data_IF_656030463208
#
_entry.id   IF_656030463208
#
_cell.length_a   1.000
_cell.length_b   1.000
_cell.length_c   1.000
_cell.angle_alpha   90.00
_cell.angle_beta   90.00
_cell.angle_gamma   90.00
#
_symmetry.space_group_name_H-M   'P 1'
#
loop_
_entity.id
_entity.type
_entity.pdbx_description
1 polymer ?
#
# COMPACT_ATOMS: atom_id res chain seq x y z
N UNK A 1 31.04 -11.24 42.72
CA UNK A 1 31.78 -10.96 41.64
C UNK A 1 30.94 -10.33 40.59
N UNK A 2 31.28 -9.05 41.32
CA UNK A 2 31.08 -7.81 41.33
C UNK A 2 31.59 -6.77 39.80
N UNK A 3 30.34 -6.73 38.63
CA UNK A 3 31.13 -6.15 37.36
C UNK A 3 31.08 -4.52 37.26
N UNK A 4 32.10 -4.12 37.59
CA UNK A 4 32.02 -2.88 36.91
C UNK A 4 31.79 -1.74 35.60
N UNK A 5 31.07 -0.81 36.25
CA UNK A 5 30.74 -0.01 35.19
C UNK A 5 31.11 0.76 34.65
N UNK A 6 31.27 1.13 33.07
CA UNK A 6 32.10 2.38 32.35
C UNK A 6 31.52 3.48 32.43
N UNK A 7 32.25 4.54 32.81
CA UNK A 7 32.13 5.78 32.45
C UNK A 7 31.57 6.76 31.43
N UNK A 8 30.57 7.39 30.83
CA UNK A 8 29.99 8.41 29.54
C UNK A 8 31.44 9.39 29.66
N UNK A 9 31.65 9.36 28.36
CA UNK A 9 32.67 10.84 28.06
C UNK A 9 31.35 12.01 27.59
N UNK A 10 31.57 13.25 28.44
CA UNK A 10 30.54 14.53 27.62
C UNK A 10 31.78 15.02 27.08
N UNK A 11 31.83 15.43 25.27
CA UNK A 11 32.50 16.18 25.05
C UNK A 11 31.34 17.37 25.05
N UNK A 12 32.01 18.47 26.02
CA UNK A 12 31.88 19.74 25.96
C UNK A 12 32.73 20.67 24.40
N UNK A 13 31.91 21.00 23.68
CA UNK A 13 32.55 21.89 22.44
C UNK A 13 31.87 23.01 23.07
N UNK A 14 32.99 24.16 23.61
CA UNK A 14 32.70 25.56 23.88
C UNK A 14 32.83 26.19 22.80
N UNK A 15 31.80 27.31 21.87
CA UNK A 15 32.77 28.28 21.27
C UNK A 15 32.17 29.66 21.80
N UNK A 16 32.56 30.19 22.16
CA UNK A 16 32.72 31.69 22.10
C UNK A 16 32.73 32.22 20.91
N UNK A 17 32.28 33.55 19.99
CA UNK A 17 32.60 34.31 19.68
C UNK A 17 31.54 35.27 19.47
N UNK A 18 32.29 36.24 19.83
CA UNK A 18 31.80 38.19 19.56
C UNK A 18 30.17 38.22 19.29
N UNK A 19 30.00 38.96 20.34
CA UNK A 19 30.13 40.90 20.17
C UNK A 19 29.97 41.67 19.00
N UNK A 20 29.53 42.36 18.97
CA UNK A 20 29.91 43.81 18.07
C UNK A 20 29.36 44.05 16.76
N UNK A 21 28.28 44.71 16.66
CA UNK A 21 28.08 46.00 15.53
C UNK A 21 26.82 46.48 16.11
N UNK A 22 26.63 47.63 17.08
CA UNK A 22 25.41 48.63 16.86
C UNK A 22 26.31 49.82 16.40
N UNK A 23 25.99 50.80 15.35
CA UNK A 23 26.10 52.16 14.99
C UNK A 23 26.84 52.19 13.78
N UNK A 24 26.32 52.06 12.58
CA UNK A 24 26.47 53.66 11.68
C UNK A 24 25.78 53.41 10.90
N UNK A 25 24.48 53.89 9.96
CA UNK A 25 24.32 54.79 9.10
C UNK A 25 22.51 55.47 9.18
N UNK A 26 22.47 56.75 9.88
CA UNK A 26 22.14 57.76 9.84
C UNK A 26 22.04 58.51 8.43
N UNK A 27 21.11 58.35 7.05
CA UNK A 27 21.53 59.66 6.42
C UNK A 27 20.69 59.13 4.72
N UNK A 28 20.18 59.65 4.84
CA UNK A 28 19.40 59.96 3.46
C UNK A 28 18.14 59.79 3.11
N UNK A 29 17.30 60.44 3.90
CA UNK A 29 15.65 60.90 3.81
C UNK A 29 15.86 62.14 2.87
N UNK A 30 15.66 62.50 1.67
CA UNK A 30 15.32 63.31 0.92
C UNK A 30 15.02 63.49 -0.63
N UNK A 31 14.10 62.95 -1.23
CA UNK A 31 13.71 63.15 -2.60
C UNK A 31 13.28 62.47 -3.34
N UNK A 32 12.01 61.17 -3.46
CA UNK A 32 11.15 60.82 -3.69
C UNK A 32 9.92 60.77 -3.56
N UNK A 33 9.19 62.03 -3.60
CA UNK A 33 7.70 62.01 -3.00
C UNK A 33 7.15 62.70 -4.40
N UNK A 34 7.14 62.25 -5.64
CA UNK A 34 6.48 62.65 -6.90
C UNK A 34 6.56 61.57 -8.10
N UNK A 35 6.23 60.69 -7.56
CA UNK A 35 5.67 59.40 -8.28
C UNK A 35 4.76 58.31 -7.86
N UNK A 36 3.88 58.49 -7.01
CA UNK A 36 3.06 57.46 -6.37
C UNK A 36 1.61 57.48 -6.45
N UNK A 37 1.18 58.29 -7.63
CA UNK A 37 -0.45 58.33 -7.82
C UNK A 37 -0.95 57.82 -9.48
N UNK A 38 0.11 57.21 -9.67
CA UNK A 38 -0.09 56.54 -11.16
C UNK A 38 -0.08 55.02 -12.01
N UNK A 39 -0.46 54.59 -10.51
CA UNK A 39 -0.41 52.98 -10.32
C UNK A 39 -1.43 52.24 -9.66
N UNK A 40 -2.67 53.14 -9.33
CA UNK A 40 -3.73 52.05 -8.44
C UNK A 40 -5.10 51.94 -9.80
N UNK A 41 -5.43 52.30 -11.04
CA UNK A 41 -6.04 52.46 -11.71
C UNK A 41 -6.06 51.44 -12.99
N UNK A 42 -5.13 50.08 -12.71
CA UNK A 42 -5.00 49.21 -14.02
C UNK A 42 -4.71 48.21 -13.28
N UNK A 43 -6.21 47.20 -12.21
CA UNK A 43 -5.54 46.01 -12.02
C UNK A 43 -7.04 45.33 -11.34
N UNK A 44 -8.54 45.86 -12.11
CA UNK A 44 -9.50 44.92 -12.10
C UNK A 44 -8.73 43.83 -13.12
N UNK A 45 -7.94 42.68 -12.87
CA UNK A 45 -7.82 41.74 -13.87
C UNK A 45 -9.00 40.87 -13.64
N UNK A 46 -10.13 40.76 -14.19
CA UNK A 46 -11.15 39.87 -14.20
C UNK A 46 -10.30 38.18 -13.72
N UNK A 47 -10.79 38.07 -12.45
CA UNK A 47 -10.06 36.38 -12.25
C UNK A 47 -10.78 35.51 -12.78
N UNK A 48 -10.46 35.03 -14.04
CA UNK A 48 -10.56 33.98 -14.84
C UNK A 48 -11.47 32.88 -13.49
N UNK A 49 -12.41 32.51 -14.45
CA UNK A 49 -12.98 31.71 -13.86
C UNK A 49 -12.62 30.46 -13.70
N UNK A 50 -12.20 29.83 -12.67
CA UNK A 50 -11.66 28.32 -12.18
C UNK A 50 -12.31 27.38 -13.24
N UNK A 51 -11.76 26.58 -14.00
CA UNK A 51 -12.58 25.69 -14.94
C UNK A 51 -12.25 24.16 -13.99
N UNK A 52 -13.58 23.80 -13.21
CA UNK A 52 -13.30 22.84 -12.15
C UNK A 52 -12.85 21.14 -12.99
N UNK A 53 -12.75 21.10 -13.76
CA UNK A 53 -12.47 19.84 -14.39
C UNK A 53 -11.26 20.06 -14.58
N UNK A 54 -10.46 21.11 -15.53
CA UNK A 54 -9.08 21.32 -15.35
C UNK A 54 -8.22 21.22 -14.18
N UNK A 55 -8.86 21.97 -13.24
CA UNK A 55 -8.70 21.92 -11.58
C UNK A 55 -8.38 20.20 -10.95
N UNK A 56 -9.12 19.56 -11.13
CA UNK A 56 -9.13 18.23 -10.86
C UNK A 56 -8.43 17.54 -11.57
N UNK A 57 -7.85 17.75 -12.59
CA UNK A 57 -7.16 17.03 -13.26
C UNK A 57 -5.93 17.82 -13.05
N UNK A 58 -5.60 18.54 -13.02
CA UNK A 58 -4.27 18.83 -12.42
C UNK A 58 -4.18 18.36 -10.67
N UNK A 59 -4.94 18.73 -10.44
CA UNK A 59 -4.53 17.69 -8.63
C UNK A 59 -4.47 16.15 -8.76
N UNK A 60 -4.86 15.18 -9.79
CA UNK A 60 -4.44 14.34 -9.38
C UNK A 60 -2.98 14.06 -10.33
N UNK A 61 -2.55 14.92 -11.48
CA UNK A 61 -1.13 15.15 -12.12
C UNK A 61 -0.44 15.26 -10.96
N UNK A 62 -0.85 16.20 -10.44
CA UNK A 62 0.42 16.53 -8.91
C UNK A 62 0.54 15.86 -8.15
N UNK A 63 -0.73 14.74 -7.25
CA UNK A 63 -0.61 13.81 -6.71
C UNK A 63 0.56 12.59 -7.50
N UNK A 64 0.22 12.14 -8.54
CA UNK A 64 0.78 11.07 -9.40
C UNK A 64 2.45 11.74 -9.48
N UNK A 65 2.65 13.02 -9.53
CA UNK A 65 4.35 13.85 -9.76
C UNK A 65 4.81 13.90 -7.79
N UNK A 66 3.61 13.36 -7.36
CA UNK A 66 4.15 13.34 -5.59
C UNK A 66 4.10 15.11 -5.36
N UNK A 67 3.53 15.44 -5.99
CA UNK A 67 3.69 17.50 -5.94
C UNK A 67 2.22 17.99 -5.05
N UNK A 68 2.34 16.96 -3.47
CA UNK A 68 1.25 17.54 -2.36
C UNK A 68 0.21 18.92 -2.30
N UNK A 69 1.44 19.56 -2.58
CA UNK A 69 0.98 21.11 -2.28
C UNK A 69 0.24 21.39 -2.89
N UNK A 70 0.71 21.73 -4.58
CA UNK A 70 0.11 21.86 -5.43
C UNK A 70 -1.32 21.09 -5.60
N UNK A 71 -1.33 19.88 -5.98
CA UNK A 71 -2.38 18.61 -5.92
C UNK A 71 -3.77 18.94 -4.20
N UNK A 72 -3.44 19.75 -3.34
CA UNK A 72 -4.26 20.08 -2.72
C UNK A 72 -4.83 20.85 -3.06
N UNK A 73 -4.14 22.37 -3.45
CA UNK A 73 -4.50 23.71 -4.23
C UNK A 73 -5.27 23.53 -4.78
N UNK A 74 -5.31 22.51 -5.96
CA UNK A 74 -5.93 22.09 -7.32
C UNK A 74 -7.55 21.43 -6.84
N UNK A 75 -7.49 20.48 -6.08
CA UNK A 75 -8.42 20.47 -5.55
C UNK A 75 -8.95 20.86 -4.77
N UNK A 76 -9.08 21.66 -4.10
CA UNK A 76 -9.69 22.99 -3.62
C UNK A 76 -10.43 23.96 -4.24
N UNK A 77 -9.24 24.22 -5.37
CA UNK A 77 -10.08 25.13 -6.48
C UNK A 77 -11.31 24.38 -7.11
N UNK A 78 -11.23 23.45 -7.61
CA UNK A 78 -12.05 22.43 -7.85
C UNK A 78 -13.52 22.37 -7.59
N UNK A 79 -13.10 22.14 -6.09
CA UNK A 79 -14.80 22.22 -5.17
C UNK A 79 -15.16 23.57 -4.53
N UNK A 80 -14.11 24.55 -4.75
CA UNK A 80 -14.80 25.54 -5.00
C UNK A 80 -15.96 26.30 -6.02
N UNK A 81 -14.98 25.97 -7.53
CA UNK A 81 -15.74 26.35 -8.44
C UNK A 81 -17.13 25.59 -8.80
N UNK A 82 -17.36 24.09 -8.09
CA UNK A 82 -18.81 23.86 -7.76
C UNK A 82 -19.81 23.87 -7.16
N UNK A 83 -20.82 23.48 -7.43
CA UNK A 83 -22.09 23.52 -6.39
C UNK A 83 -22.04 22.06 -5.53
N UNK A 84 -21.91 22.15 -4.55
CA UNK A 84 -22.19 21.08 -3.74
C UNK A 84 -23.00 19.76 -4.23
N UNK A 85 -23.81 19.43 -5.12
CA UNK A 85 -24.27 18.84 -6.03
C UNK A 85 -23.88 18.06 -6.88
N UNK A 86 -22.46 18.80 -7.37
CA UNK A 86 -21.89 18.54 -8.91
C UNK A 86 -20.94 17.11 -8.46
N UNK A 87 -21.03 16.48 -9.43
CA UNK A 87 -20.12 15.31 -9.23
C UNK A 87 -18.72 15.57 -9.38
N UNK A 88 -18.54 16.65 -10.02
CA UNK A 88 -16.73 17.32 -9.73
C UNK A 88 -16.50 17.48 -8.37
N UNK A 89 -17.84 18.14 -7.19
CA UNK A 89 -17.42 18.78 -6.09
C UNK A 89 -17.16 17.36 -5.51
N UNK A 90 -17.71 16.05 -5.68
CA UNK A 90 -17.39 14.68 -4.87
C UNK A 90 -16.26 14.08 -5.02
N UNK A 91 -15.66 14.50 -6.47
CA UNK A 91 -14.68 14.10 -7.08
C UNK A 91 -13.40 15.07 -6.31
N UNK A 92 -13.57 16.16 -6.30
CA UNK A 92 -12.71 16.87 -5.52
C UNK A 92 -12.09 16.83 -3.85
N UNK A 93 -13.64 16.46 -3.62
CA UNK A 93 -13.71 16.11 -1.59
C UNK A 93 -12.52 14.87 -1.94
N UNK A 94 -13.47 13.74 -2.66
CA UNK A 94 -12.40 12.89 -2.87
C UNK A 94 -10.58 12.51 -3.16
N UNK A 95 -10.30 13.56 -3.95
CA UNK A 95 -8.97 13.85 -4.39
C UNK A 95 -7.99 14.54 -2.99
N UNK A 96 -8.77 15.41 -2.45
CA UNK A 96 -8.90 16.42 -1.68
C UNK A 96 -8.30 15.35 -0.34
N UNK A 97 -9.07 14.62 0.29
CA UNK A 97 -9.34 13.85 1.27
C UNK A 97 -8.16 12.88 0.93
N UNK A 98 -7.84 12.10 0.15
CA UNK A 98 -7.14 11.17 -0.46
C UNK A 98 -5.31 11.91 -0.43
N UNK A 99 -5.30 13.39 -0.83
CA UNK A 99 -4.15 13.64 -0.65
C UNK A 99 -3.50 14.12 0.69
N UNK A 100 -4.28 14.12 2.02
CA UNK A 100 -4.28 13.97 3.03
C UNK A 100 -4.14 13.22 4.11
N UNK A 101 -4.15 11.84 3.42
CA UNK A 101 -4.62 10.23 4.13
C UNK A 101 -3.14 10.04 4.16
N UNK A 102 -1.89 10.48 2.79
CA UNK A 102 -0.79 10.03 2.38
C UNK A 102 -0.11 10.03 3.13
N UNK A 103 0.79 8.86 3.92
CA UNK A 103 2.03 9.26 4.83
C UNK A 103 3.21 9.70 4.21
N UNK A 104 3.20 11.13 4.46
CA UNK A 104 4.27 12.30 4.60
C UNK A 104 4.52 13.20 5.20
N UNK A 105 5.51 14.04 5.43
CA UNK A 105 5.66 14.85 6.19
C UNK A 105 3.92 15.95 6.04
N UNK A 106 3.32 16.82 6.89
CA UNK A 106 2.35 17.63 6.69
C UNK A 106 1.27 17.07 6.40
N UNK A 107 1.21 15.90 6.33
CA UNK A 107 -0.24 14.94 6.47
C UNK A 107 -1.32 15.23 7.83
N UNK A 108 -2.89 15.01 7.27
CA UNK A 108 -3.49 15.80 7.94
C UNK A 108 -4.46 14.29 7.73
N UNK A 109 -4.12 12.96 8.72
CA UNK A 109 -5.28 11.73 8.53
C UNK A 109 -6.25 12.57 9.37
N UNK A 110 -6.61 13.34 10.31
CA UNK A 110 -7.49 13.55 10.95
C UNK A 110 -9.09 13.95 9.84
N UNK A 111 -8.16 15.36 9.03
CA UNK A 111 -9.08 16.18 8.67
C UNK A 111 -8.90 15.15 7.13
N UNK A 112 -8.67 14.66 6.50
CA UNK A 112 -8.83 13.70 5.76
C UNK A 112 -10.16 12.56 6.18
N UNK A 113 -10.25 11.80 7.29
CA UNK A 113 -10.76 11.18 7.95
C UNK A 113 -12.48 12.34 7.87
N UNK A 114 -12.14 13.29 7.89
CA UNK A 114 -13.73 14.79 7.67
C UNK A 114 -14.21 14.60 6.57
N UNK A 115 -13.37 14.48 5.63
CA UNK A 115 -13.57 15.04 4.59
C UNK A 115 -14.28 13.51 3.75
N UNK A 116 -13.17 12.15 3.69
CA UNK A 116 -14.05 11.04 3.80
C UNK A 116 -15.29 11.10 3.93
N UNK A 117 -15.59 11.45 5.28
CA UNK A 117 -17.35 11.05 5.70
C UNK A 117 -18.01 11.52 4.94
N UNK A 118 -17.42 13.36 4.73
CA UNK A 118 -18.49 14.15 3.59
C UNK A 118 -18.68 13.60 2.52
N UNK A 119 -17.96 12.92 2.07
CA UNK A 119 -18.16 12.17 0.52
C UNK A 119 -19.28 11.51 0.94
N UNK A 120 -19.32 10.06 1.76
CA UNK A 120 -20.25 9.40 2.34
C UNK A 120 -21.58 9.95 2.60
N UNK A 121 -21.48 11.01 3.62
CA UNK A 121 -22.89 11.53 3.44
C UNK A 121 -23.42 12.08 2.26
N UNK A 122 -22.75 13.19 1.77
CA UNK A 122 -22.75 13.58 0.22
C UNK A 122 -23.49 12.89 -0.73
N UNK A 123 -23.04 11.22 -1.30
CA UNK A 123 -23.20 10.57 -2.18
C UNK A 123 -23.19 9.46 -1.86
N UNK A 124 -23.89 9.12 -1.14
CA UNK A 124 -23.62 7.48 -0.13
C UNK A 124 -24.09 5.87 -1.27
N UNK A 125 -24.52 6.62 -1.96
CA UNK A 125 -24.88 5.23 -3.10
C UNK A 125 -23.43 5.38 -4.11
N UNK A 126 -22.85 6.12 -4.41
CA UNK A 126 -21.62 6.55 -5.12
C UNK A 126 -20.09 5.70 -5.12
N UNK A 127 -19.63 4.98 -6.08
CA UNK A 127 -18.72 4.07 -6.00
C UNK A 127 -17.80 5.37 -4.86
N UNK A 128 -17.51 6.43 -5.11
CA UNK A 128 -16.35 7.36 -4.06
C UNK A 128 -17.09 6.94 -2.46
N UNK A 129 -17.96 6.49 -1.92
CA UNK A 129 -18.54 6.90 -0.82
C UNK A 129 -17.69 5.56 -0.78
N UNK A 130 -18.47 3.78 -1.66
CA UNK A 130 -17.29 2.79 -1.33
C UNK A 130 -15.93 3.12 -0.86
N UNK A 131 -14.98 3.71 -2.01
CA UNK A 131 -13.78 3.83 -1.34
C UNK A 131 -12.82 4.86 -0.28
N UNK A 132 -14.13 5.65 0.19
CA UNK A 132 -13.92 6.80 1.07
C UNK A 132 -13.91 5.91 2.68
N UNK A 133 -15.42 5.09 2.72
CA UNK A 133 -15.53 4.32 3.78
C UNK A 133 -14.28 2.83 3.66
N UNK A 134 -14.07 2.53 2.40
CA UNK A 134 -12.90 1.97 2.65
C UNK A 134 -11.29 2.40 2.75
N UNK A 135 -11.22 3.37 2.77
CA UNK A 135 -10.13 4.51 3.09
C UNK A 135 -9.81 4.66 4.92
N UNK A 136 -11.44 4.90 5.18
CA UNK A 136 -11.29 5.38 6.44
C UNK A 136 -10.79 4.20 7.04
N UNK A 137 -11.60 2.65 6.92
CA UNK A 137 -11.32 1.28 7.66
C UNK A 137 -9.90 1.34 7.85
N UNK A 138 -8.80 2.07 6.03
CA UNK A 138 -7.82 1.58 6.15
C UNK A 138 -7.06 2.38 7.35
N UNK A 139 -7.17 3.83 7.66
CA UNK A 139 -6.76 4.36 8.25
C UNK A 139 -6.81 4.05 9.82
N UNK A 140 -7.95 3.50 10.21
CA UNK A 140 -7.63 2.37 11.53
C UNK A 140 -6.60 1.43 11.51
N UNK A 141 -6.25 0.94 10.17
CA UNK A 141 -5.28 -0.10 10.22
C UNK A 141 -3.59 0.20 10.28
N UNK A 142 -3.70 1.98 9.95
CA UNK A 142 -2.37 2.33 10.14
C UNK A 142 -2.04 3.23 11.02
N UNK A 143 -1.40 2.47 12.23
CA UNK A 143 -0.50 2.86 13.14
C UNK A 143 0.74 3.16 13.19
N UNK A 144 1.29 4.08 14.49
CA UNK A 144 2.35 4.25 13.95
C UNK A 144 3.74 3.33 14.64
N UNK A 145 4.54 3.19 13.89
CA UNK A 145 5.99 2.13 14.23
C UNK A 145 5.91 1.97 15.74
N UNK A 146 5.84 0.10 16.30
CA UNK A 146 6.05 0.00 17.03
C UNK A 146 4.66 -0.28 17.83
N UNK A 147 3.60 -0.14 17.38
CA UNK A 147 2.13 0.18 17.86
C UNK A 147 1.73 -1.02 16.93
N UNK A 148 0.58 -1.73 17.78
CA UNK A 148 -0.59 -2.65 17.12
C UNK A 148 -1.61 -1.85 16.60
N UNK A 149 -2.36 -2.60 15.70
CA UNK A 149 -3.82 -1.83 15.55
C UNK A 149 -4.73 -2.24 16.46
N UNK A 150 -6.07 -1.67 16.62
CA UNK A 150 -6.56 -2.18 17.49
C UNK A 150 -7.82 -2.93 16.60
N UNK A 151 -7.45 -4.62 16.48
CA UNK A 151 -7.67 -5.32 14.92
C UNK A 151 -9.49 -5.79 15.16
N UNK A 152 -9.80 -5.37 16.68
CA UNK A 152 -11.26 -5.84 16.49
C UNK A 152 -11.84 -4.73 15.92
N UNK A 153 -11.93 -3.48 16.23
CA UNK A 153 -11.98 -2.10 15.52
C UNK A 153 -11.85 -1.83 14.44
N UNK A 154 -10.63 -2.41 13.73
CA UNK A 154 -10.17 -2.37 12.27
C UNK A 154 -10.90 -3.31 11.43
N UNK A 155 -11.66 -4.36 12.16
CA UNK A 155 -12.08 -5.81 11.09
C UNK A 155 -13.65 -4.96 11.56
N UNK A 156 -14.19 -4.56 12.43
CA UNK A 156 -15.24 -4.04 12.30
C UNK A 156 -15.59 -2.61 11.00
N UNK A 157 -14.68 -2.39 11.36
CA UNK A 157 -14.59 -1.10 10.24
C UNK A 157 -14.66 -1.46 8.81
N UNK A 158 -14.14 -2.76 8.16
CA UNK A 158 -13.96 -3.95 6.97
C UNK A 158 -15.18 -3.82 6.80
N UNK A 159 -15.68 -4.78 7.96
CA UNK A 159 -17.15 -5.30 8.07
C UNK A 159 -18.44 -4.08 7.39
N UNK A 160 -18.23 -2.97 7.72
CA UNK A 160 -19.34 -2.29 7.61
C UNK A 160 -19.15 -1.92 6.26
N UNK A 161 -18.10 -1.85 5.45
CA UNK A 161 -18.12 -1.32 4.07
C UNK A 161 -18.48 -2.78 3.49
N UNK A 162 -18.03 -3.98 3.29
CA UNK A 162 -18.05 -4.97 3.29
C UNK A 162 -20.16 -5.27 3.04
N UNK A 163 -20.73 -5.14 4.17
CA UNK A 163 -22.57 -4.76 4.13
C UNK A 163 -23.06 -4.12 3.61
N UNK A 164 -22.40 -2.67 3.00
CA UNK A 164 -22.87 -1.63 2.78
C UNK A 164 -22.45 -1.65 1.07
N UNK A 165 -21.47 -2.35 0.44
CA UNK A 165 -21.28 -2.42 -0.63
C UNK A 165 -20.54 -4.03 -1.27
N UNK A 166 -21.70 -5.02 -1.09
CA UNK A 166 -21.40 -6.24 -1.18
C UNK A 166 -21.10 -6.88 -2.38
N UNK A 167 -21.35 -6.07 -3.36
CA UNK A 167 -21.34 -6.07 -4.96
C UNK A 167 -20.16 -5.48 -5.84
N UNK A 168 -19.26 -4.56 -4.74
CA UNK A 168 -18.68 -3.18 -4.94
C UNK A 168 -17.36 -4.16 -4.86
N UNK A 169 -16.26 -3.62 -5.22
CA UNK A 169 -14.79 -4.23 -5.86
C UNK A 169 -14.07 -3.75 -4.35
N UNK A 170 -14.77 -2.16 -4.03
CA UNK A 170 -14.15 -1.46 -3.01
C UNK A 170 -14.64 -2.44 -1.20
N UNK A 171 -15.47 -3.65 -1.81
CA UNK A 171 -16.37 -4.34 -0.80
C UNK A 171 -15.59 -5.42 -0.57
N UNK A 172 -15.36 -6.10 -2.06
CA UNK A 172 -14.39 -7.23 -1.80
C UNK A 172 -12.97 -6.96 -0.91
N UNK A 173 -12.22 -5.68 -1.85
CA UNK A 173 -10.99 -5.62 -0.99
C UNK A 173 -11.09 -5.36 0.31
N UNK A 174 -12.17 -4.76 0.97
CA UNK A 174 -12.43 -4.86 2.46
C UNK A 174 -12.33 -6.06 3.05
N UNK A 175 -13.16 -7.08 2.29
CA UNK A 175 -13.24 -8.44 2.82
C UNK A 175 -11.45 -9.49 2.86
N UNK A 176 -11.07 -8.69 1.80
CA UNK A 176 -9.21 -9.38 2.12
C UNK A 176 -8.54 -8.59 3.07
N UNK A 177 -8.76 -7.24 3.05
CA UNK A 177 -7.68 -6.72 4.30
C UNK A 177 -8.60 -7.40 5.69
N UNK A 178 -9.50 -7.77 5.62
CA UNK A 178 -10.63 -8.13 7.35
C UNK A 178 -9.30 -9.67 7.44
N UNK A 179 -9.26 -10.63 6.40
CA UNK A 179 -9.19 -11.57 6.33
C UNK A 179 -7.67 -11.91 6.63
N UNK A 180 -6.85 -10.49 5.99
CA UNK A 180 -5.47 -10.70 6.61
C UNK A 180 -5.37 -10.26 7.38
N UNK A 181 -6.45 -9.21 8.19
CA UNK A 181 -5.91 -9.16 9.85
C UNK A 181 -6.12 -10.38 10.53
N UNK A 182 -6.65 -11.22 10.11
CA UNK A 182 -6.85 -12.63 11.05
C UNK A 182 -6.01 -12.97 10.55
N UNK A 183 -5.15 -13.41 9.70
CA UNK A 183 -4.11 -14.32 9.33
C UNK A 183 -3.05 -13.28 10.12
N UNK A 184 -2.37 -12.65 10.03
CA UNK A 184 -1.56 -11.54 10.55
C UNK A 184 -1.27 -12.08 12.16
N UNK A 185 -2.17 -12.28 12.55
CA UNK A 185 -2.20 -13.03 14.28
C UNK A 185 -1.34 -13.65 14.49
N UNK A 186 -1.24 -14.74 13.50
CA UNK A 186 -0.16 -16.27 13.46
C UNK A 186 -0.97 -17.15 14.76
N UNK A 187 -2.59 -16.93 14.42
CA UNK A 187 -3.22 -18.03 14.95
C UNK A 187 -4.24 -18.79 15.09
N UNK A 188 -3.77 -19.92 15.05
CA UNK A 188 -4.59 -21.40 14.58
C UNK A 188 -6.14 -20.58 14.94
N UNK A 189 -6.76 -20.33 15.56
CA UNK A 189 -8.43 -20.02 15.11
C UNK A 189 -8.45 -18.54 14.47
N UNK A 190 -8.01 -17.54 14.27
CA UNK A 190 -7.95 -16.60 13.74
C UNK A 190 -7.74 -17.32 12.01
N UNK A 191 -6.56 -18.26 12.02
CA UNK A 191 -6.63 -18.84 10.41
C UNK A 191 -7.28 -19.63 9.95
N UNK A 192 -8.22 -20.27 11.13
CA UNK A 192 -8.98 -21.12 10.51
C UNK A 192 -11.11 -20.57 9.89
N UNK A 193 -10.95 -19.38 10.89
CA UNK A 193 -11.92 -18.23 10.54
C UNK A 193 -11.71 -17.84 9.50
N UNK A 194 -10.34 -17.75 8.94
CA UNK A 194 -9.97 -16.55 7.76
C UNK A 194 -10.38 -18.03 6.67
N UNK A 195 -10.14 -18.78 7.01
CA UNK A 195 -10.25 -19.64 5.84
C UNK A 195 -11.49 -20.21 5.33
N UNK A 196 -12.50 -19.83 6.61
CA UNK A 196 -13.83 -20.71 6.42
C UNK A 196 -14.74 -19.43 5.47
N UNK A 197 -14.23 -18.37 6.02
CA UNK A 197 -14.54 -17.19 5.17
C UNK A 197 -14.30 -16.92 3.64
N UNK A 198 -12.72 -17.28 3.60
CA UNK A 198 -12.09 -17.51 2.16
C UNK A 198 -12.97 -18.18 1.38
N UNK A 199 -12.70 -19.80 2.12
CA UNK A 199 -13.75 -20.36 1.31
C UNK A 199 -15.03 -20.45 0.67
N UNK A 200 -15.92 -19.64 1.27
CA UNK A 200 -17.26 -19.17 1.04
C UNK A 200 -17.23 -17.93 0.30
N UNK A 201 -16.21 -17.13 -0.10
CA UNK A 201 -16.30 -16.15 -0.85
C UNK A 201 -15.53 -17.00 -2.04
N UNK A 202 -14.90 -17.64 -2.45
CA UNK A 202 -14.43 -18.03 -3.96
C UNK A 202 -15.06 -19.03 -4.09
N UNK A 203 -16.73 -19.43 -3.65
CA UNK A 203 -17.84 -20.36 -3.98
C UNK A 203 -18.73 -19.02 -4.66
N UNK A 204 -18.85 -18.21 -3.83
CA UNK A 204 -20.06 -17.21 -3.87
C UNK A 204 -19.21 -16.02 -5.04
N UNK A 205 -17.72 -16.06 -5.26
CA UNK A 205 -17.56 -14.87 -6.19
C UNK A 205 -16.34 -15.21 -6.66
N UNK A 206 -16.66 -16.41 -7.88
CA UNK A 206 -15.49 -16.95 -8.24
C UNK A 206 -14.95 -16.03 -9.73
N UNK A 207 -15.67 -15.20 -10.00
CA UNK A 207 -15.09 -14.27 -11.05
C UNK A 207 -14.47 -12.73 -10.34
N UNK A 208 -13.95 -12.80 -9.09
CA UNK A 208 -13.61 -11.87 -8.54
C UNK A 208 -12.12 -11.31 -9.06
N UNK A 209 -11.71 -10.50 -9.15
CA UNK A 209 -10.46 -10.17 -9.45
C UNK A 209 -9.08 -10.20 -8.37
N UNK A 210 -10.01 -10.49 -7.82
CA UNK A 210 -8.74 -10.69 -6.14
C UNK A 210 -8.86 -11.62 -5.81
N UNK A 211 -9.75 -13.31 -6.44
CA UNK A 211 -9.06 -14.46 -6.22
C UNK A 211 -7.58 -14.99 -6.25
N UNK A 212 -6.92 -14.18 -6.65
CA UNK A 212 -5.71 -14.55 -6.18
C UNK A 212 -5.16 -14.49 -5.17
N UNK A 213 -5.11 -13.11 -4.80
CA UNK A 213 -4.99 -12.60 -3.20
C UNK A 213 -5.62 -13.27 -2.07
N UNK A 214 -6.44 -13.75 -1.91
CA UNK A 214 -7.74 -14.78 -1.38
C UNK A 214 -6.74 -16.43 -1.66
N UNK A 215 -6.16 -16.63 -2.46
CA UNK A 215 -5.26 -17.74 -2.36
C UNK A 215 -4.33 -17.62 -1.87
N UNK A 216 -3.69 -16.44 -2.08
CA UNK A 216 -2.39 -16.21 -1.13
C UNK A 216 -2.30 -15.92 -0.02
N UNK A 217 -3.78 -15.37 0.65
CA UNK A 217 -4.27 -15.66 2.57
C UNK A 217 -4.39 -16.91 2.90
N UNK A 218 -5.05 -18.27 1.67
CA UNK A 218 -5.15 -19.65 2.26
C UNK A 218 -3.59 -20.43 2.34
N UNK A 219 -2.71 -19.67 1.75
CA UNK A 219 -1.67 -20.58 1.60
C UNK A 219 -0.91 -20.08 2.96
N UNK A 220 -1.14 -18.33 3.17
CA UNK A 220 -0.67 -18.21 4.98
C UNK A 220 -1.16 -18.64 5.82
N UNK A 221 -2.19 -19.09 5.50
CA UNK A 221 -3.37 -19.70 6.71
C UNK A 221 -2.84 -21.43 6.96
N UNK A 222 -2.76 -21.71 5.96
CA UNK A 222 -2.18 -23.26 5.83
C UNK A 222 -0.58 -23.30 6.29
N UNK A 223 0.25 -22.05 6.27
CA UNK A 223 1.54 -22.18 6.86
C UNK A 223 0.99 -22.04 8.41
N UNK A 224 0.03 -21.17 9.09
CA UNK A 224 -0.06 -21.10 10.36
C UNK A 224 -0.45 -22.55 11.18
N UNK A 225 -1.70 -22.92 10.16
CA UNK A 225 -2.13 -24.61 10.49
C UNK A 225 -1.08 -25.77 10.06
N UNK A 226 0.44 -25.33 9.82
CA UNK A 226 1.51 -26.61 9.79
C UNK A 226 0.80 -27.67 8.56
N UNK A 227 0.10 -26.69 7.44
CA UNK A 227 -0.74 -27.66 6.54
C UNK A 227 0.28 -27.54 4.97
N UNK A 228 1.30 -28.17 4.80
CA UNK A 228 2.67 -27.49 3.89
C UNK A 228 1.88 -28.39 2.81
N UNK A 229 1.04 -29.17 2.45
CA UNK A 229 0.99 -29.62 1.16
C UNK A 229 -0.40 -28.51 0.57
N UNK A 230 -1.54 -28.80 1.34
CA UNK A 230 -2.37 -27.87 0.82
C UNK A 230 -1.64 -26.07 1.14
N UNK A 231 -0.31 -25.30 1.80
CA UNK A 231 -0.07 -24.62 1.60
C UNK A 231 0.63 -24.33 0.23
N UNK A 232 0.92 -25.51 -0.57
CA UNK A 232 1.40 -25.15 -1.75
C UNK A 232 0.24 -25.41 -2.62
N UNK A 233 -0.42 -26.23 -2.49
CA UNK A 233 -1.59 -26.08 -3.40
C UNK A 233 -2.44 -24.53 -3.59
N UNK A 234 -2.68 -23.84 -2.25
CA UNK A 234 -2.89 -22.51 -1.89
C UNK A 234 -2.15 -21.58 -3.35
N UNK A 235 -0.55 -21.97 -2.85
CA UNK A 235 0.26 -20.94 -3.55
C UNK A 235 0.42 -21.19 -4.77
N UNK A 236 0.25 -22.44 -5.70
CA UNK A 236 0.16 -22.68 -7.05
C UNK A 236 -1.13 -21.77 -7.43
N UNK A 237 -2.09 -22.17 -6.71
CA UNK A 237 -3.71 -21.75 -7.07
C UNK A 237 -3.41 -19.92 -7.33
N UNK A 238 -3.06 -19.37 -6.19
CA UNK A 238 -2.67 -17.85 -5.98
C UNK A 238 -1.63 -17.76 -7.36
N UNK A 239 -0.74 -18.02 -7.82
CA UNK A 239 -0.12 -17.76 -8.67
C UNK A 239 -0.69 -18.05 -10.66
N UNK A 240 -1.34 -19.50 -10.28
CA UNK A 240 -2.39 -19.36 -11.77
C UNK A 240 -3.56 -18.34 -11.71
N UNK A 241 -4.16 -17.94 -10.99
CA UNK A 241 -5.19 -17.09 -10.96
C UNK A 241 -5.31 -15.42 -10.65
N UNK A 242 -3.80 -15.40 -10.90
CA UNK A 242 -2.96 -13.91 -11.12
C UNK A 242 -3.60 -12.79 -12.53
N UNK A 243 -4.09 -11.81 -12.73
CA UNK A 243 -4.76 -11.29 -13.24
C UNK A 243 -3.18 -10.76 -14.41
N UNK A 244 -3.55 -10.79 -15.32
CA UNK A 244 -2.52 -10.37 -16.03
C UNK A 244 -2.62 -8.86 -16.80
N UNK A 245 -1.76 -7.94 -16.56
CA UNK A 245 -1.89 -7.16 -17.20
C UNK A 245 -1.23 -7.19 -18.55
N UNK A 246 -1.85 -6.84 -19.59
CA UNK A 246 -1.87 -6.90 -21.18
C UNK A 246 -0.90 -5.63 -21.00
N UNK A 247 -0.64 -4.58 -20.54
CA UNK A 247 0.43 -2.93 -20.93
C UNK A 247 1.47 -3.85 -19.97
N UNK A 248 1.99 -4.71 -19.38
CA UNK A 248 2.76 -5.19 -18.94
C UNK A 248 2.89 -6.81 -18.77
N UNK A 249 3.03 -7.33 -20.30
CA UNK A 249 3.38 -9.20 -20.24
C UNK A 249 4.18 -9.86 -19.50
N UNK A 250 5.04 -8.73 -18.54
CA UNK A 250 6.78 -9.61 -18.46
C UNK A 250 6.44 -9.28 -17.05
N UNK A 251 5.50 -9.93 -16.45
CA UNK A 251 5.19 -9.97 -14.29
C UNK A 251 6.55 -10.34 -14.12
N UNK A 252 6.89 -9.74 -13.05
CA UNK A 252 7.58 -10.70 -12.06
C UNK A 252 7.33 -11.22 -11.27
N UNK A 253 7.81 -12.61 -11.50
CA UNK A 253 7.74 -13.88 -10.99
C UNK A 253 8.73 -14.42 -10.51
N UNK A 254 9.27 -13.28 -10.18
CA UNK A 254 10.90 -14.43 -9.55
C UNK A 254 10.39 -14.78 -8.09
N UNK A 255 9.72 -13.84 -7.72
CA UNK A 255 9.59 -14.56 -5.83
C UNK A 255 8.46 -15.52 -5.83
N UNK A 256 7.10 -15.63 -6.84
CA UNK A 256 6.46 -16.77 -7.34
C UNK A 256 6.85 -18.29 -7.52
N UNK A 257 7.47 -17.91 -8.04
CA UNK A 257 8.59 -19.60 -8.46
C UNK A 257 9.34 -19.83 -7.56
N UNK A 258 10.51 -19.30 -6.98
CA UNK A 258 11.32 -19.18 -5.77
C UNK A 258 10.20 -19.87 -4.67
N UNK A 259 9.37 -19.44 -4.27
CA UNK A 259 8.62 -19.25 -2.83
C UNK A 259 7.79 -20.89 -3.39
N UNK A 260 7.36 -21.05 -4.73
CA UNK A 260 6.22 -22.65 -4.90
C UNK A 260 7.30 -23.28 -4.72
N UNK A 261 8.52 -22.95 -5.44
CA UNK A 261 9.85 -24.06 -5.60
C UNK A 261 10.23 -24.87 -4.20
N UNK A 262 10.61 -23.26 -3.34
CA UNK A 262 11.54 -23.92 -1.90
C UNK A 262 10.09 -24.89 -1.18
N UNK A 263 9.04 -24.09 -1.13
CA UNK A 263 7.99 -25.13 -0.16
C UNK A 263 7.18 -26.23 -0.73
N UNK A 264 7.85 -26.94 -2.23
CA UNK A 264 7.22 -27.92 -3.12
C UNK A 264 8.73 -28.99 -2.35
N UNK A 265 9.76 -28.47 -2.87
CA UNK A 265 11.20 -28.97 -1.98
C UNK A 265 11.33 -29.97 -0.62
N UNK A 266 11.42 -28.37 0.47
CA UNK A 266 11.55 -28.54 1.49
C UNK A 266 10.21 -28.79 2.71
N UNK A 267 9.01 -28.53 2.20
CA UNK A 267 7.89 -28.51 3.21
C UNK A 267 7.42 -29.96 2.72
N UNK A 268 7.11 -30.11 1.57
CA UNK A 268 6.03 -31.41 1.42
C UNK A 268 7.14 -32.34 0.27
N UNK A 269 8.40 -32.16 0.31
CA UNK A 269 9.12 -33.46 -0.24
C UNK A 269 8.65 -33.72 -2.21
N UNK A 270 7.88 -32.52 -3.20
CA UNK A 270 7.32 -32.90 -4.00
C UNK A 270 8.29 -32.24 -5.24
N UNK A 271 9.57 -33.18 -5.42
CA UNK A 271 10.36 -32.73 -6.31
C UNK A 271 10.37 -32.54 -8.14
N UNK A 272 9.02 -32.81 -7.84
CA UNK A 272 8.00 -32.68 -9.77
C UNK A 272 7.98 -31.15 -9.81
N UNK A 273 7.16 -30.71 -8.70
CA UNK A 273 6.85 -29.31 -8.45
C UNK A 273 7.87 -28.21 -8.97
N UNK A 274 8.97 -29.05 -7.99
CA UNK A 274 10.02 -28.37 -7.22
C UNK A 274 10.76 -27.81 -8.28
N UNK A 275 11.07 -28.69 -9.35
CA UNK A 275 11.69 -28.68 -10.31
C UNK A 275 11.54 -28.07 -11.75
N UNK A 276 9.58 -27.90 -11.93
CA UNK A 276 8.69 -27.40 -12.60
C UNK A 276 9.61 -25.97 -12.20
N UNK A 277 9.14 -25.51 -11.34
CA UNK A 277 9.40 -23.63 -10.89
C UNK A 277 10.49 -23.29 -10.83
N UNK A 278 11.68 -24.32 -10.14
CA UNK A 278 13.10 -23.92 -10.21
C UNK A 278 13.72 -23.73 -11.69
N UNK A 279 12.90 -24.55 -12.70
CA UNK A 279 13.57 -24.43 -14.23
C UNK A 279 13.04 -23.50 -14.69
N UNK A 280 12.03 -22.88 -14.73
CA UNK A 280 11.60 -21.23 -15.02
C UNK A 280 11.77 -20.55 -14.53
N UNK A 281 12.18 -20.78 -13.00
CA UNK A 281 12.97 -19.27 -12.39
C UNK A 281 14.45 -19.14 -13.30
N UNK A 282 15.11 -20.02 -13.52
CA UNK A 282 16.74 -19.94 -14.10
C UNK A 282 16.22 -20.00 -15.68
N UNK A 283 15.19 -20.32 -16.54
CA UNK A 283 15.01 -19.88 -18.01
C UNK A 283 14.60 -18.23 -17.84
N UNK A 284 13.56 -17.78 -17.65
CA UNK A 284 13.01 -16.99 -17.00
C UNK A 284 14.08 -15.33 -16.55
N UNK A 285 14.54 -15.63 -15.38
CA UNK A 285 15.18 -15.15 -14.71
C UNK A 285 16.76 -15.20 -14.76
N UNK A 286 17.96 -15.03 -15.58
CA UNK A 286 18.89 -15.91 -15.86
C UNK A 286 20.02 -15.16 -15.03
N UNK A 287 19.94 -13.52 -14.76
CA UNK A 287 20.64 -12.92 -13.79
C UNK A 287 20.09 -12.45 -12.72
N UNK A 288 19.01 -13.00 -11.95
CA UNK A 288 18.57 -13.01 -10.90
C UNK A 288 19.94 -13.34 -9.63
N UNK A 289 20.17 -12.93 -8.23
CA UNK A 289 20.78 -13.66 -8.07
C UNK A 289 20.47 -14.98 -7.33
N UNK A 290 19.48 -15.32 -7.04
CA UNK A 290 18.92 -16.85 -6.54
C UNK A 290 18.77 -17.49 -7.82
N UNK A 291 19.33 -17.24 -9.21
CA UNK A 291 19.30 -18.58 -10.45
C UNK A 291 20.39 -19.32 -10.02
N UNK A 292 21.43 -18.80 -9.15
CA UNK A 292 22.72 -19.77 -8.55
C UNK A 292 22.09 -20.91 -7.62
N UNK A 293 21.32 -20.45 -6.61
CA UNK A 293 20.50 -21.17 -5.72
C UNK A 293 19.54 -22.24 -6.29
N UNK A 294 19.05 -21.93 -7.77
CA UNK A 294 18.08 -22.80 -7.90
C UNK A 294 18.67 -23.83 -9.04
N UNK A 295 19.27 -23.11 -9.70
CA UNK A 295 20.67 -24.38 -10.23
C UNK A 295 21.22 -25.48 -9.25
N UNK A 296 21.83 -25.05 -7.57
CA UNK A 296 22.05 -25.82 -7.35
C UNK A 296 21.06 -27.30 -6.87
N UNK A 297 19.82 -26.55 -6.57
CA UNK A 297 18.69 -26.95 -5.85
C UNK A 297 18.18 -28.54 -7.10
N UNK A 298 18.14 -27.72 -8.48
CA UNK A 298 18.05 -28.89 -9.45
C UNK A 298 19.22 -30.10 -9.17
N UNK A 299 20.27 -29.57 -9.09
CA UNK A 299 21.23 -30.42 -8.89
C UNK A 299 21.43 -31.40 -7.66
N UNK A 300 21.25 -31.26 -6.92
CA UNK A 300 20.67 -31.46 -5.39
C UNK A 300 19.80 -32.65 -5.90
N UNK A 301 18.60 -32.00 -6.29
CA UNK A 301 17.59 -33.59 -6.43
C UNK A 301 17.97 -34.44 -7.57
N UNK A 302 18.40 -33.89 -8.37
CA UNK A 302 19.16 -34.75 -9.55
C UNK A 302 20.21 -35.98 -9.05
N UNK A 303 21.10 -35.48 -8.18
CA UNK A 303 21.58 -36.06 -6.79
C UNK A 303 20.89 -37.24 -6.38
N UNK A 304 20.42 -36.91 -5.57
CA UNK A 304 19.09 -37.58 -4.71
C UNK A 304 18.55 -38.47 -5.45
N UNK A 305 17.78 -38.34 -6.68
CA UNK A 305 17.00 -39.62 -7.05
C UNK A 305 18.00 -40.48 -8.03
N UNK A 306 19.09 -39.96 -8.38
CA UNK A 306 20.16 -41.14 -8.72
C UNK A 306 21.14 -42.15 -7.73
N UNK A 307 21.08 -41.14 -6.69
CA UNK A 307 21.57 -42.24 -5.43
C UNK A 307 20.22 -43.48 -5.19
N UNK A 308 18.88 -42.71 -4.99
CA UNK A 308 17.47 -43.64 -4.58
C UNK A 308 17.90 -44.57 -5.40
N UNK A 309 17.79 -44.15 -6.85
CA UNK A 309 17.99 -45.41 -7.46
C UNK A 309 19.04 -46.54 -7.82
N UNK A 310 19.98 -46.28 -7.19
CA UNK A 310 21.00 -47.54 -7.33
C UNK A 310 21.00 -47.68 -5.76
N UNK A 311 20.22 -47.09 -4.52
CA UNK A 311 19.96 -48.30 -3.37
C UNK A 311 18.38 -49.39 -3.93
N UNK A 312 17.45 -49.26 -4.65
CA UNK A 312 16.64 -49.80 -5.17
C UNK A 312 17.21 -50.58 -6.23
N UNK A 313 18.16 -50.81 -6.53
CA UNK A 313 19.01 -51.91 -7.58
C UNK A 313 19.56 -52.98 -6.47
N UNK A 314 19.86 -52.46 -5.43
CA UNK A 314 20.35 -53.15 -4.34
C UNK A 314 20.22 -54.41 -3.59
N UNK A 315 18.52 -53.85 -3.36
CA UNK A 315 17.74 -54.68 -2.65
C UNK A 315 17.03 -55.51 -3.45
#
# INVERSE_FOLDING_TARGET
>A
MSGAGCPGRKQQIGNQMTRDRRVVLRMCLAGVSLLAIGIVASGCARKQAVDPAAALSAGWEFCRAGEFGPAVLSFDDARRATGTNDPLHIKALYGLASTWNLRRPGEDTEKAGRIYQQVVDMAPASDLAAWSMLAQARMKHLVPVGQEPDYPAVREAYQRVIDRFPNHLAGEEAFVYQQASLVASLKDEDARTALANIDRFLQEHPASRLVSALWGLTANCRETLRQPREQLDAAIKAFETRPVDPTNPKEENTWAYWRIATLAEFEVGDFATARTFYGRFVAEYPNDDRTYGAKMALARMDALEARLREEERHD
#
